data_IF_863056280930
#
_entry.id   IF_863056280930
#
_cell.length_a   1.000
_cell.length_b   1.000
_cell.length_c   1.000
_cell.angle_alpha   90.00
_cell.angle_beta   90.00
_cell.angle_gamma   90.00
#
_symmetry.space_group_name_H-M   'P 1'
#
loop_
_entity.id
_entity.type
_entity.pdbx_description
1 polymer ?
#
# COMPACT_ATOMS: atom_id res chain seq x y z
N UNK A 1 17.14 -4.78 9.71
CA UNK A 1 17.44 -2.91 9.08
C UNK A 1 16.35 -2.42 9.81
N UNK A 2 16.68 -1.71 10.61
CA UNK A 2 15.60 -0.41 10.81
C UNK A 2 14.76 0.79 9.74
N UNK A 3 13.92 0.18 9.60
CA UNK A 3 13.26 1.29 8.29
C UNK A 3 13.03 2.61 9.10
N UNK A 4 13.34 4.00 8.42
CA UNK A 4 12.92 4.86 8.77
C UNK A 4 11.68 4.84 8.64
N UNK A 5 10.77 5.53 9.69
CA UNK A 5 9.79 5.88 9.57
C UNK A 5 9.60 7.11 8.17
N UNK A 6 8.09 6.65 7.26
CA UNK A 6 7.91 7.65 6.29
C UNK A 6 7.46 9.47 6.68
N UNK A 7 8.21 10.43 5.84
CA UNK A 7 8.01 11.64 6.47
C UNK A 7 6.45 11.98 6.26
N UNK A 8 6.66 12.97 6.76
CA UNK A 8 4.84 13.61 6.96
C UNK A 8 4.03 14.37 4.92
N UNK A 9 4.96 14.38 4.35
CA UNK A 9 4.52 14.07 2.92
C UNK A 9 4.06 12.72 2.00
N UNK A 10 4.92 12.15 2.77
CA UNK A 10 4.93 10.56 2.22
C UNK A 10 3.57 10.29 2.93
N UNK A 11 3.49 10.36 4.24
CA UNK A 11 2.58 9.65 4.51
C UNK A 11 1.07 10.91 4.31
N UNK A 12 1.32 11.87 4.16
CA UNK A 12 -0.27 12.58 3.27
C UNK A 12 -0.56 11.76 1.96
N UNK A 13 0.62 11.40 1.32
CA UNK A 13 0.69 10.78 -0.08
C UNK A 13 -0.44 9.36 0.03
N UNK A 14 0.46 8.57 0.98
CA UNK A 14 0.07 7.16 1.09
C UNK A 14 -1.63 7.43 1.61
N UNK A 15 -1.46 8.34 2.32
CA UNK A 15 -3.48 8.05 2.70
C UNK A 15 -4.63 8.13 2.09
N UNK A 16 -4.07 8.16 0.90
CA UNK A 16 -4.94 8.40 -0.32
C UNK A 16 -4.96 6.42 -0.92
N UNK A 17 -4.35 5.82 -0.67
CA UNK A 17 -4.07 4.71 -1.26
C UNK A 17 -4.54 3.50 -0.87
N UNK A 18 -4.91 2.21 -1.71
CA UNK A 18 -5.26 0.72 -0.74
C UNK A 18 -4.20 0.32 -0.30
N UNK A 19 -4.29 -0.42 0.88
CA UNK A 19 -3.00 -1.23 1.35
C UNK A 19 -3.37 -2.05 1.08
N UNK A 20 -2.40 -3.37 1.39
CA UNK A 20 -2.72 -4.65 1.24
C UNK A 20 -1.39 -5.76 2.04
N UNK A 21 -1.53 -5.97 2.81
CA UNK A 21 -0.28 -6.89 3.54
C UNK A 21 0.46 -7.99 2.91
N UNK A 22 1.72 -7.79 2.41
CA UNK A 22 2.91 -8.81 1.41
C UNK A 22 3.39 -9.41 2.81
N UNK A 23 2.72 -11.05 2.72
CA UNK A 23 3.28 -12.28 4.22
C UNK A 23 4.48 -12.60 3.57
N UNK A 24 5.37 -12.32 4.73
CA UNK A 24 6.84 -13.24 4.85
C UNK A 24 7.15 -13.95 6.26
N UNK A 25 7.88 -15.00 5.81
CA UNK A 25 8.44 -15.47 6.97
C UNK A 25 9.68 -15.89 7.03
N UNK A 26 9.83 -14.99 8.37
CA UNK A 26 9.26 -15.29 9.12
C UNK A 26 8.23 -14.04 9.07
N UNK A 27 6.95 -13.90 9.95
CA UNK A 27 5.85 -12.85 9.86
C UNK A 27 6.60 -11.31 10.47
N UNK A 28 7.35 -11.39 10.96
CA UNK A 28 7.85 -9.90 11.17
C UNK A 28 8.93 -9.43 10.73
N UNK A 29 9.08 -10.09 8.83
CA UNK A 29 9.24 -9.32 8.01
C UNK A 29 8.43 -9.12 6.57
N UNK A 30 7.16 -9.40 7.02
CA UNK A 30 5.89 -8.83 6.26
C UNK A 30 6.22 -7.33 5.87
N UNK A 31 5.24 -6.75 5.01
CA UNK A 31 4.99 -5.41 3.88
C UNK A 31 3.98 -5.03 3.77
N UNK A 32 3.75 -4.08 3.72
CA UNK A 32 2.51 -3.15 3.39
C UNK A 32 2.83 -2.77 1.81
N UNK A 33 1.93 -3.00 1.08
CA UNK A 33 2.17 -2.56 -0.41
C UNK A 33 1.28 -1.34 -0.04
N UNK A 34 0.96 -0.11 -0.72
CA UNK A 34 0.16 0.73 -1.10
C UNK A 34 0.39 1.23 -2.39
N UNK A 35 -0.55 1.03 -2.63
CA UNK A 35 -1.37 1.11 -4.75
C UNK A 35 -2.64 1.76 -4.79
N UNK A 36 -2.90 2.60 -6.15
CA UNK A 36 -3.91 3.16 -6.76
C UNK A 36 -4.96 1.82 -7.16
N UNK A 37 -6.07 1.94 -6.65
CA UNK A 37 -7.34 1.54 -7.54
C UNK A 37 -7.55 0.82 -8.69
N UNK A 38 -7.02 2.71 -9.17
CA UNK A 38 -6.74 2.96 -10.51
C UNK A 38 -5.79 2.41 -11.70
N UNK A 39 -4.98 1.84 -10.54
CA UNK A 39 -4.02 1.46 -11.75
C UNK A 39 -2.36 1.96 -12.22
N UNK A 40 -2.94 3.09 -11.59
CA UNK A 40 -1.54 5.05 -11.87
C UNK A 40 -0.68 4.42 -10.91
N UNK A 41 0.45 4.79 -10.72
CA UNK A 41 1.92 4.68 -10.30
C UNK A 41 1.64 5.96 -8.93
N UNK A 42 2.20 5.23 -7.84
CA UNK A 42 2.14 6.35 -6.60
C UNK A 42 2.99 7.55 -6.55
N UNK A 43 2.73 8.59 -6.43
CA UNK A 43 3.34 9.66 -6.70
C UNK A 43 4.22 9.71 -5.08
N UNK A 44 4.69 8.60 -4.46
CA UNK A 44 5.58 9.07 -3.55
C UNK A 44 6.93 8.67 -3.46
N UNK A 45 7.79 10.19 -3.46
CA UNK A 45 8.94 10.39 -3.84
C UNK A 45 9.74 9.74 -2.63
N UNK A 46 10.62 8.86 -3.14
CA UNK A 46 11.60 8.15 -2.08
C UNK A 46 11.69 6.88 -1.26
N UNK A 47 10.28 6.41 -1.80
CA UNK A 47 9.58 4.95 -0.99
C UNK A 47 10.36 4.27 -2.41
N UNK A 48 10.47 3.04 -2.16
CA UNK A 48 10.77 1.72 -2.88
C UNK A 48 9.61 1.40 -3.58
N UNK A 49 9.53 1.00 -5.09
CA UNK A 49 8.13 0.61 -5.62
C UNK A 49 8.72 -0.68 -6.16
N UNK A 50 7.32 -1.45 -5.86
CA UNK A 50 7.09 -2.93 -6.43
C UNK A 50 6.14 -2.88 -7.53
N UNK A 51 6.14 -4.43 -8.71
CA UNK A 51 5.14 -5.04 -9.01
C UNK A 51 4.05 -5.53 -8.34
N UNK A 52 2.93 -5.18 -8.43
CA UNK A 52 2.39 -6.15 -6.90
C UNK A 52 0.78 -6.32 -7.98
N UNK A 53 1.11 -7.47 -8.09
CA UNK A 53 -0.23 -8.37 -8.57
C UNK A 53 -1.60 -8.83 -7.45
N UNK A 54 -2.53 -7.55 -7.74
CA UNK A 54 -4.41 -7.60 -6.89
C UNK A 54 -5.27 -8.51 -7.83
N UNK A 55 -6.05 -8.95 -7.24
CA UNK A 55 -7.39 -9.26 -7.54
C UNK A 55 -8.37 -8.54 -7.51
N UNK A 56 -9.01 -7.55 -8.35
CA UNK A 56 -9.75 -6.37 -9.13
C UNK A 56 -10.81 -6.89 -9.99
N UNK A 57 -12.64 -6.89 -9.20
CA UNK A 57 -13.49 -6.75 -10.37
C UNK A 57 -12.98 -5.51 -11.75
N UNK A 58 -13.49 -6.30 -13.22
CA UNK A 58 -13.02 -5.80 -13.86
C UNK A 58 -14.47 -5.10 -15.07
N UNK A 59 -14.30 -4.64 -15.62
CA UNK A 59 -15.63 -3.67 -16.36
C UNK A 59 -16.73 -5.35 -16.45
N UNK A 60 -16.67 -5.68 -16.85
CA UNK A 60 -17.67 -6.95 -16.98
C UNK A 60 -18.21 -7.80 -15.95
N UNK A 61 -17.74 -6.78 -14.67
CA UNK A 61 -17.78 -7.95 -13.37
C UNK A 61 -17.08 -9.17 -13.01
N UNK A 62 -16.60 -9.72 -13.41
CA UNK A 62 -15.08 -10.55 -13.16
C UNK A 62 -14.03 -10.26 -12.69
N UNK A 63 -13.94 -11.09 -11.67
CA UNK A 63 -12.39 -10.57 -10.82
C UNK A 63 -11.52 -11.67 -11.29
N UNK A 64 -10.26 -10.60 -11.97
CA UNK A 64 -8.95 -11.17 -12.30
C UNK A 64 -7.92 -10.18 -12.16
N UNK A 65 -6.68 -11.37 -12.11
CA UNK A 65 -5.25 -10.17 -11.45
C UNK A 65 -4.99 -9.53 -12.30
N UNK A 66 -4.59 -8.05 -12.02
CA UNK A 66 -4.27 -7.00 -12.45
C UNK A 66 -2.75 -6.82 -11.74
N UNK A 67 -1.76 -6.44 -12.41
CA UNK A 67 -0.32 -6.05 -12.16
C UNK A 67 -0.27 -4.22 -11.97
N UNK A 68 -0.31 -3.61 -10.86
CA UNK A 68 -0.45 -2.43 -10.62
C UNK A 68 1.24 -1.85 -10.00
N UNK A 69 1.68 -1.01 -9.80
CA UNK A 69 2.73 -0.26 -9.07
C UNK A 69 2.17 -0.14 -7.73
N UNK A 70 3.07 -0.43 -7.10
CA UNK A 70 3.19 -0.29 -5.34
C UNK A 70 4.44 0.55 -4.53
N UNK A 71 4.02 1.12 -3.95
CA UNK A 71 4.78 1.71 -3.11
C UNK A 71 5.09 0.60 -1.57
N UNK A 72 6.14 0.12 -1.30
CA UNK A 72 6.38 -0.68 -0.24
C UNK A 72 6.97 -0.60 0.89
N UNK A 73 6.30 -0.69 2.44
CA UNK A 73 6.99 -0.56 3.43
C UNK A 73 6.67 -1.73 4.20
N UNK A 74 8.28 -1.39 5.22
CA UNK A 74 7.97 -2.79 6.97
C UNK A 74 6.92 -2.65 7.05
N UNK A 75 6.27 -3.68 7.81
CA UNK A 75 5.00 -3.22 8.95
C UNK A 75 4.81 -2.10 9.99
N UNK A 76 6.20 -2.25 10.40
CA UNK A 76 6.78 -0.98 11.05
C UNK A 76 6.90 0.61 10.63
N UNK A 77 7.22 0.71 9.50
CA UNK A 77 7.08 1.81 8.90
C UNK A 77 5.58 2.38 8.55
N UNK A 78 5.00 1.53 8.22
CA UNK A 78 3.58 1.54 7.55
C UNK A 78 2.65 2.10 8.65
N UNK A 79 2.76 1.22 10.01
CA UNK A 79 1.93 1.90 11.11
C UNK A 79 1.33 3.40 11.01
N UNK A 80 2.21 4.26 11.31
CA UNK A 80 1.58 5.83 10.92
C UNK A 80 0.89 6.52 9.91
N UNK A 81 1.13 5.39 8.98
CA UNK A 81 0.13 5.98 7.89
C UNK A 81 -1.00 5.28 7.81
N UNK A 82 -1.54 3.78 8.00
CA UNK A 82 -2.40 3.12 8.82
C UNK A 82 -3.80 3.61 10.02
N UNK A 83 -2.40 4.08 11.24
CA UNK A 83 -3.08 4.77 12.56
C UNK A 83 -4.23 5.94 12.00
N UNK A 84 -3.35 6.88 10.97
CA UNK A 84 -3.80 8.26 10.36
C UNK A 84 -5.36 7.74 9.54
N UNK A 85 -5.02 6.78 8.44
CA UNK A 85 -5.84 6.63 7.81
C UNK A 85 -7.52 5.94 8.64
N UNK A 86 -7.06 4.96 9.28
CA UNK A 86 -8.08 5.02 10.65
C UNK A 86 -8.78 5.96 11.39
N UNK A 87 -8.38 7.03 11.64
CA UNK A 87 -8.45 8.19 12.31
C UNK A 87 -9.09 9.09 11.29
N UNK A 88 -8.59 9.13 10.01
CA UNK A 88 -9.73 10.08 9.06
C UNK A 88 -10.73 9.05 8.49
N UNK A 89 -11.11 8.21 9.00
CA UNK A 89 -12.08 7.13 8.22
C UNK A 89 -11.80 6.68 6.90
N UNK A 90 -10.38 6.71 6.25
CA UNK A 90 -10.09 6.52 5.18
C UNK A 90 -9.70 5.22 4.81
N UNK A 91 -10.48 4.18 4.49
CA UNK A 91 -10.88 3.05 4.51
C UNK A 91 -11.11 2.46 3.11
N UNK A 92 -9.91 2.31 2.39
CA UNK A 92 -10.90 1.46 1.12
C UNK A 92 -11.28 -0.10 1.59
N UNK A 93 -12.44 -0.40 0.70
CA UNK A 93 -13.14 -1.90 0.23
C UNK A 93 -12.12 -2.63 0.64
N UNK A 94 -12.30 -4.32 1.52
CA UNK A 94 -11.69 -4.82 1.38
C UNK A 94 -11.94 -6.21 0.24
#
# INVERSE_FOLDING_TARGET
MSASPPTPPQVAALLNLAATVLPADPPRLSRVAFWDPDGSAPEVAGLPEEELTVALPRADGVVGPVTVPAAVLPVAAALPVLTRARAARRAAPA
#
